data_IF_950104780698
#
_entry.id   IF_950104780698
#
_cell.length_a   1.000
_cell.length_b   1.000
_cell.length_c   1.000
_cell.angle_alpha   90.00
_cell.angle_beta   90.00
_cell.angle_gamma   90.00
#
_symmetry.space_group_name_H-M   'P 1'
#
loop_
_entity.id
_entity.type
_entity.pdbx_description
1 polymer ?
#
# COMPACT_ATOMS: atom_id res chain seq x y z
N UNK A 1 -48.69 3.93 43.94
CA UNK A 1 -46.91 4.74 44.09
C UNK A 1 -46.28 3.60 43.37
N UNK A 2 -46.12 4.11 42.44
CA UNK A 2 -44.87 3.29 41.28
C UNK A 2 -43.87 3.38 41.56
N UNK A 3 -42.91 2.76 42.61
CA UNK A 3 -41.52 2.77 42.52
C UNK A 3 -40.76 2.90 41.26
N UNK A 4 -40.14 3.73 41.18
CA UNK A 4 -39.31 3.92 39.65
C UNK A 4 -38.26 3.55 40.19
N UNK A 5 -37.54 2.41 40.05
CA UNK A 5 -36.41 1.19 40.24
C UNK A 5 -35.55 2.35 39.48
N UNK A 6 -34.58 3.49 39.46
CA UNK A 6 -33.59 4.19 39.24
C UNK A 6 -32.52 3.02 38.70
N UNK A 7 -32.07 2.72 38.16
CA UNK A 7 -31.00 1.90 37.36
C UNK A 7 -29.96 2.67 37.46
N UNK A 8 -29.34 2.39 38.81
CA UNK A 8 -27.65 3.30 39.24
C UNK A 8 -26.56 2.54 37.97
N UNK A 9 -26.06 3.30 36.69
CA UNK A 9 -25.11 3.22 35.79
C UNK A 9 -24.01 2.59 37.24
N UNK A 10 -23.05 1.77 36.48
CA UNK A 10 -21.81 1.41 37.10
C UNK A 10 -21.37 2.35 37.77
N UNK A 11 -21.19 2.09 38.49
CA UNK A 11 -20.35 3.46 39.99
C UNK A 11 -19.05 3.68 38.93
N UNK A 12 -18.16 4.86 39.17
CA UNK A 12 -17.42 5.56 38.45
C UNK A 12 -16.12 4.66 38.96
N UNK A 13 -15.96 4.45 40.05
CA UNK A 13 -14.48 3.17 39.81
C UNK A 13 -14.72 1.80 39.53
N UNK A 14 -16.32 1.41 39.08
CA UNK A 14 -15.85 0.02 37.91
C UNK A 14 -15.48 0.16 36.45
N UNK A 15 -16.05 1.37 35.84
CA UNK A 15 -15.98 2.36 34.86
C UNK A 15 -14.57 2.21 34.13
N UNK A 16 -13.69 2.79 35.31
CA UNK A 16 -12.21 3.05 35.09
C UNK A 16 -11.64 2.30 35.56
N UNK A 17 -11.78 1.34 36.38
CA UNK A 17 -11.04 -0.59 35.79
C UNK A 17 -11.31 -0.84 34.65
N UNK A 18 -12.63 -1.45 34.15
CA UNK A 18 -12.73 -1.90 32.90
C UNK A 18 -12.18 -0.82 32.00
N UNK A 19 -11.55 0.23 32.06
CA UNK A 19 -11.13 1.04 30.78
C UNK A 19 -9.55 0.71 31.29
N UNK A 20 -9.10 0.55 32.11
CA UNK A 20 -7.44 -0.36 32.07
C UNK A 20 -7.23 -1.24 31.82
N UNK A 21 -8.14 -2.51 32.14
CA UNK A 21 -8.00 -3.50 31.66
C UNK A 21 -8.19 -3.76 30.40
N UNK A 22 -9.07 -2.79 29.53
CA UNK A 22 -9.42 -2.94 28.15
C UNK A 22 -7.73 -2.38 27.61
N UNK A 23 -7.29 -0.96 28.47
CA UNK A 23 -6.08 -0.80 27.99
C UNK A 23 -4.85 -1.88 28.06
N UNK A 24 -4.75 -2.61 28.64
CA UNK A 24 -3.87 -3.50 29.23
C UNK A 24 -3.64 -4.56 27.75
N UNK A 25 -4.97 -4.49 27.68
CA UNK A 25 -5.33 -6.23 26.54
C UNK A 25 -5.08 -5.56 25.18
N UNK A 26 -5.18 -4.32 24.33
CA UNK A 26 -5.06 -3.27 23.43
C UNK A 26 -3.33 -3.41 23.55
N UNK A 27 -2.94 -2.74 23.92
CA UNK A 27 -1.51 -2.79 24.67
C UNK A 27 -0.78 -4.01 24.18
N UNK A 28 -1.17 -5.01 24.76
CA UNK A 28 -0.22 -6.39 24.60
C UNK A 28 -0.70 -6.62 23.07
N UNK A 29 -1.99 -6.42 22.64
CA UNK A 29 -2.25 -6.73 21.19
C UNK A 29 -1.36 -6.22 20.03
N UNK A 30 -1.40 -5.07 20.34
CA UNK A 30 -0.76 -4.12 19.73
C UNK A 30 1.16 -4.66 19.82
N UNK A 31 1.68 -5.08 20.91
CA UNK A 31 3.11 -5.63 21.12
C UNK A 31 3.47 -6.88 20.78
N UNK A 32 2.16 -7.20 20.55
CA UNK A 32 2.76 -8.51 19.75
C UNK A 32 2.87 -8.95 18.41
N UNK A 33 1.49 -7.79 17.62
CA UNK A 33 1.56 -7.65 16.27
C UNK A 33 3.22 -7.13 15.71
N UNK A 34 3.44 -6.14 16.68
CA UNK A 34 4.69 -5.51 16.68
C UNK A 34 6.21 -6.84 16.69
N UNK A 35 6.46 -7.80 17.29
CA UNK A 35 7.25 -8.43 17.59
C UNK A 35 6.87 -9.79 16.47
N UNK A 36 5.48 -10.11 16.02
CA UNK A 36 4.80 -11.04 14.63
C UNK A 36 5.66 -9.95 13.75
N UNK A 37 5.30 -9.21 13.21
CA UNK A 37 5.93 -8.06 11.88
C UNK A 37 7.79 -8.37 11.76
N UNK A 38 8.25 -8.06 13.19
CA UNK A 38 9.72 -8.10 12.94
C UNK A 38 10.27 -9.98 12.66
N UNK A 39 9.62 -10.51 13.52
CA UNK A 39 9.79 -11.87 13.47
C UNK A 39 9.60 -12.71 11.46
N UNK A 40 8.50 -11.69 11.44
CA UNK A 40 8.16 -12.08 9.66
C UNK A 40 9.03 -11.63 8.93
N UNK A 41 9.96 -10.31 8.95
CA UNK A 41 10.73 -10.01 8.13
C UNK A 41 12.43 -10.54 8.54
N UNK A 42 12.66 -10.92 9.91
CA UNK A 42 14.00 -11.86 10.04
C UNK A 42 14.02 -13.31 9.14
N UNK A 43 12.12 -13.74 9.32
CA UNK A 43 12.34 -14.69 8.33
C UNK A 43 12.31 -14.41 7.02
N UNK A 44 12.07 -13.67 6.41
CA UNK A 44 12.33 -13.04 4.45
C UNK A 44 13.09 -12.47 4.46
N UNK A 45 14.29 -12.18 5.23
CA UNK A 45 15.67 -12.21 5.46
C UNK A 45 16.31 -13.11 5.71
N UNK A 46 15.65 -14.30 6.41
CA UNK A 46 16.78 -15.40 6.09
C UNK A 46 16.52 -16.59 5.77
N UNK A 47 14.99 -16.84 5.36
CA UNK A 47 14.61 -17.93 5.00
C UNK A 47 15.33 -17.79 3.08
N UNK A 48 15.95 -17.26 2.50
CA UNK A 48 16.52 -17.33 1.05
C UNK A 48 17.84 -17.79 1.18
N UNK A 49 18.32 -17.80 2.16
CA UNK A 49 19.59 -18.67 2.42
C UNK A 49 19.38 -19.78 2.47
N UNK A 50 18.26 -20.73 2.83
CA UNK A 50 18.35 -21.93 2.51
C UNK A 50 17.91 -22.40 1.05
N UNK A 51 17.92 -21.57 0.37
CA UNK A 51 17.66 -22.37 -1.08
C UNK A 51 19.01 -21.35 -2.17
N UNK A 52 20.16 -20.98 -0.83
CA UNK A 52 21.00 -20.67 -1.87
C UNK A 52 21.10 -19.11 -2.33
N UNK A 53 20.11 -18.33 -2.27
CA UNK A 53 20.19 -16.94 -2.24
C UNK A 53 21.22 -16.32 -1.23
N UNK A 54 21.73 -15.02 -1.40
CA UNK A 54 22.20 -14.39 -0.38
C UNK A 54 21.67 -13.25 0.19
N UNK A 55 21.50 -12.96 1.38
CA UNK A 55 20.83 -12.11 2.33
C UNK A 55 22.51 -11.22 2.36
N UNK A 56 22.36 -9.86 2.21
CA UNK A 56 23.78 -8.89 2.40
C UNK A 56 22.78 -7.93 3.15
N UNK A 57 23.74 -7.34 4.27
CA UNK A 57 23.25 -6.17 4.54
C UNK A 57 24.00 -4.76 4.24
N UNK A 58 22.84 -3.70 4.07
CA UNK A 58 23.03 -2.56 3.29
C UNK A 58 24.18 -1.72 3.87
N UNK A 59 25.33 -1.42 4.16
CA UNK A 59 26.39 -1.07 4.82
C UNK A 59 26.25 0.70 4.68
N UNK A 60 25.90 0.96 3.23
CA UNK A 60 26.59 2.29 2.65
C UNK A 60 25.38 2.85 2.19
N UNK A 61 25.54 4.19 1.74
CA UNK A 61 24.40 5.00 1.21
C UNK A 61 24.23 5.14 -0.41
N UNK A 62 25.24 4.18 -1.20
CA UNK A 62 25.03 4.61 -2.58
C UNK A 62 24.09 4.19 -3.46
N UNK A 63 23.31 3.12 -2.92
CA UNK A 63 21.95 2.67 -3.93
C UNK A 63 21.04 3.77 -3.06
N UNK A 64 21.11 4.65 -2.66
CA UNK A 64 20.02 5.50 -2.28
C UNK A 64 19.28 5.89 -3.60
N UNK A 65 17.77 6.79 -3.72
CA UNK A 65 16.97 6.52 -2.60
C UNK A 65 16.35 5.07 -2.17
N UNK A 66 16.16 4.19 -3.16
CA UNK A 66 15.67 2.96 -2.94
C UNK A 66 16.08 1.45 -1.93
N UNK A 67 17.38 1.98 -1.87
CA UNK A 67 18.04 0.85 -1.17
C UNK A 67 18.85 1.94 -0.10
N UNK A 68 18.43 1.91 1.22
CA UNK A 68 18.83 2.12 2.30
C UNK A 68 20.07 1.72 3.07
N UNK A 69 20.89 2.51 3.69
CA UNK A 69 21.61 1.23 5.12
C UNK A 69 20.84 1.15 6.14
N UNK A 70 20.61 -0.32 6.51
CA UNK A 70 20.41 -0.72 7.32
C UNK A 70 18.95 -1.81 6.98
N UNK A 71 18.94 -1.72 5.67
CA UNK A 71 18.11 -2.69 4.55
C UNK A 71 19.33 -3.62 4.63
N UNK A 72 18.31 -4.84 4.16
CA UNK A 72 18.91 -6.13 4.02
C UNK A 72 18.47 -6.47 2.58
N UNK A 73 19.14 -6.92 1.72
CA UNK A 73 19.04 -7.13 0.05
C UNK A 73 19.62 -8.36 -0.01
N UNK A 74 18.17 -9.19 -1.02
CA UNK A 74 18.70 -10.87 -0.91
C UNK A 74 18.83 -10.68 -2.22
N UNK A 75 19.79 -11.44 -2.66
CA UNK A 75 20.27 -11.83 -3.88
C UNK A 75 19.94 -13.08 -4.64
N UNK A 76 19.31 -12.92 -6.06
CA UNK A 76 19.57 -14.18 -6.35
C UNK A 76 20.92 -14.64 -7.15
N UNK A 77 21.52 -16.02 -7.05
CA UNK A 77 22.41 -16.33 -8.27
C UNK A 77 21.53 -16.34 -9.41
N UNK A 78 22.92 -15.95 -10.60
CA UNK A 78 22.34 -15.90 -11.57
C UNK A 78 23.39 -16.14 -12.59
N UNK A 79 23.35 -17.11 -13.91
CA UNK A 79 24.09 -17.37 -14.43
C UNK A 79 24.92 -15.82 -14.76
N UNK A 80 26.38 -15.83 -15.69
CA UNK A 80 26.90 -14.72 -16.24
C UNK A 80 26.70 -14.45 -17.39
N UNK A 81 25.30 -15.43 -18.40
CA UNK A 81 24.60 -14.76 -19.96
C UNK A 81 23.21 -14.24 -18.95
N UNK A 82 22.90 -14.46 -18.21
CA UNK A 82 21.26 -13.50 -17.33
C UNK A 82 21.72 -12.51 -17.40
N UNK A 83 22.82 -11.80 -16.45
CA UNK A 83 22.79 -10.87 -16.09
C UNK A 83 22.46 -9.43 -17.54
N UNK A 84 21.59 -8.78 -17.36
CA UNK A 84 21.20 -8.00 -17.67
C UNK A 84 21.40 -6.08 -17.59
N UNK A 85 21.98 -5.29 -17.89
CA UNK A 85 22.02 -3.89 -17.65
C UNK A 85 20.52 -3.69 -17.44
N UNK A 86 21.05 -2.15 -16.14
CA UNK A 86 20.13 -1.75 -15.64
C UNK A 86 19.76 -2.89 -14.19
N UNK A 87 20.47 -3.87 -14.02
CA UNK A 87 19.95 -4.40 -13.34
C UNK A 87 21.09 -4.21 -11.62
N UNK A 88 20.24 -4.24 -10.43
CA UNK A 88 21.49 -4.21 -8.99
C UNK A 88 22.17 -5.56 -9.14
N UNK A 89 23.53 -5.73 -9.07
CA UNK A 89 24.73 -6.59 -8.38
C UNK A 89 24.85 -7.05 -7.50
N UNK A 90 24.93 -8.10 -7.11
CA UNK A 90 26.14 -7.91 -5.61
C UNK A 90 27.31 -8.60 -5.93
N UNK A 91 28.28 -7.98 -6.19
CA UNK A 91 29.92 -8.35 -5.96
C UNK A 91 30.80 -8.49 -5.42
N UNK A 92 32.02 -8.63 -5.39
CA UNK A 92 33.35 -8.67 -4.82
C UNK A 92 33.19 -7.26 -5.64
N UNK A 93 33.93 -6.49 -3.95
CA UNK A 93 34.50 -5.35 -3.98
C UNK A 93 36.11 -5.04 -4.78
N UNK A 94 36.56 -4.64 -5.70
CA UNK A 94 37.73 -4.73 -6.03
C UNK A 94 38.35 -3.88 -5.72
N UNK A 95 37.93 -2.86 -4.78
CA UNK A 95 38.71 -2.11 -4.12
C UNK A 95 38.88 -2.13 -2.88
N UNK A 96 38.19 -2.64 -2.02
CA UNK A 96 38.23 -3.42 -0.93
C UNK A 96 38.46 -4.62 -0.50
N UNK A 97 39.21 -5.85 -0.79
CA UNK A 97 39.73 -7.20 -0.62
C UNK A 97 38.59 -7.92 0.78
N UNK A 98 37.83 -8.48 0.53
CA UNK A 98 37.23 -9.71 1.32
C UNK A 98 35.61 -8.29 1.73
N UNK A 99 35.13 -7.62 0.77
CA UNK A 99 34.22 -6.71 0.61
C UNK A 99 33.32 -6.89 -0.22
N UNK A 100 31.96 -7.13 0.16
CA UNK A 100 31.45 -7.10 -1.01
C UNK A 100 30.59 -5.52 -1.21
N UNK A 101 30.42 -5.73 -3.00
CA UNK A 101 29.56 -4.26 -3.32
C UNK A 101 28.38 -4.42 -3.80
N UNK A 102 27.23 -3.94 -3.92
CA UNK A 102 26.07 -3.42 -4.58
C UNK A 102 25.67 -2.25 -5.38
N UNK A 103 25.96 -2.65 -6.70
CA UNK A 103 25.73 -1.16 -7.63
C UNK A 103 25.26 -1.54 -8.87
N UNK A 104 24.28 -1.08 -9.91
CA UNK A 104 23.84 -1.10 -10.77
C UNK A 104 25.03 -1.19 -11.86
N UNK A 105 24.40 -2.38 -12.34
CA UNK A 105 25.49 -2.69 -13.81
C UNK A 105 24.70 -1.26 -15.23
N UNK A 106 25.78 -1.03 -15.66
CA UNK A 106 25.42 0.40 -16.45
C UNK A 106 25.98 -0.10 -18.35
N UNK A 107 27.07 -0.21 -18.37
CA UNK A 107 27.82 -1.13 -19.69
C UNK A 107 28.75 -1.78 -19.75
N UNK A 108 28.80 -2.96 -20.39
CA UNK A 108 29.95 -3.65 -20.96
C UNK A 108 31.59 -2.64 -20.92
N UNK A 109 31.72 -3.29 -20.07
CA UNK A 109 33.50 -2.25 -19.82
C UNK A 109 34.54 -3.24 -21.71
N UNK A 110 35.73 -2.95 -21.33
CA UNK A 110 36.81 -3.45 -21.64
C UNK A 110 37.11 -5.52 -21.36
N UNK A 111 37.24 -5.58 -22.34
CA UNK A 111 37.68 -7.32 -22.08
C UNK A 111 36.30 -7.89 -21.68
N UNK A 112 35.32 -7.81 -21.34
CA UNK A 112 33.98 -8.63 -21.61
C UNK A 112 33.38 -7.99 -19.47
N UNK A 113 34.72 -7.27 -19.33
CA UNK A 113 33.70 -6.73 -17.90
C UNK A 113 32.40 -6.15 -17.86
N UNK A 114 32.46 -5.89 -16.76
CA UNK A 114 31.21 -4.55 -16.33
C UNK A 114 31.05 -3.30 -15.83
N UNK A 115 30.63 -2.23 -16.57
CA UNK A 115 31.18 -0.77 -15.37
C UNK A 115 29.60 -0.91 -14.65
N UNK A 116 29.69 -0.75 -13.31
CA UNK A 116 28.70 -0.49 -11.92
C UNK A 116 28.66 0.65 -12.04
N UNK A 117 27.30 1.19 -11.04
CA UNK A 117 27.71 2.20 -10.84
C UNK A 117 26.67 2.29 -9.51
N UNK A 118 26.90 2.98 -8.20
CA UNK A 118 25.61 3.19 -7.06
C UNK A 118 24.48 4.26 -7.58
N UNK A 119 23.50 3.91 -7.29
CA UNK A 119 21.89 4.64 -7.67
C UNK A 119 22.03 6.32 -6.99
N UNK A 120 23.23 6.61 -6.05
CA UNK A 120 23.59 8.06 -5.15
C UNK A 120 24.82 8.33 -6.15
N UNK A 121 25.77 7.75 -6.65
CA UNK A 121 27.36 8.31 -6.89
C UNK A 121 26.60 8.79 -8.40
N UNK A 122 27.94 10.45 -8.06
CA UNK A 122 27.56 10.81 -9.46
C UNK A 122 27.97 10.43 -10.40
N UNK A 123 29.57 10.05 -10.40
CA UNK A 123 30.15 9.12 -11.33
C UNK A 123 29.91 7.60 -11.36
N UNK A 124 30.44 6.64 -12.42
CA UNK A 124 30.23 5.39 -12.62
C UNK A 124 32.15 5.10 -11.71
N UNK A 125 31.69 3.67 -11.23
CA UNK A 125 32.76 2.92 -10.44
C UNK A 125 34.25 3.29 -11.25
N UNK A 126 35.23 3.67 -10.86
CA UNK A 126 36.69 3.35 -11.26
C UNK A 126 37.01 2.42 -12.11
N UNK A 127 36.70 1.13 -11.04
CA UNK A 127 37.28 -0.36 -11.80
C UNK A 127 36.25 -1.10 -11.90
N UNK A 128 36.35 -1.49 -13.18
CA UNK A 128 35.09 -2.52 -13.68
C UNK A 128 35.55 -3.75 -13.29
N UNK A 129 34.38 -4.65 -12.70
CA UNK A 129 34.07 -6.00 -12.52
C UNK A 129 34.18 -7.04 -13.72
N UNK A 130 34.59 -8.17 -13.19
CA UNK A 130 34.47 -9.58 -13.84
C UNK A 130 33.27 -10.00 -14.05
N UNK A 131 32.13 -10.70 -14.83
CA UNK A 131 31.17 -11.49 -14.95
C UNK A 131 31.52 -12.77 -13.38
N UNK A 132 32.69 -13.10 -13.23
CA UNK A 132 32.93 -14.23 -12.38
C UNK A 132 32.87 -13.86 -10.99
N UNK A 133 33.07 -12.25 -10.55
CA UNK A 133 32.88 -11.93 -9.77
C UNK A 133 31.19 -11.34 -9.07
N UNK A 134 30.71 -11.30 -9.72
CA UNK A 134 29.12 -11.36 -9.50
C UNK A 134 28.49 -12.74 -8.12
N UNK A 135 28.15 -12.41 -7.34
CA UNK A 135 27.50 -13.19 -6.93
C UNK A 135 25.98 -13.66 -7.13
N UNK A 136 24.91 -12.54 -7.26
CA UNK A 136 23.99 -12.79 -7.91
C UNK A 136 23.16 -11.04 -8.47
N UNK A 137 22.07 -11.22 -8.65
CA UNK A 137 21.40 -10.31 -8.67
C UNK A 137 19.98 -9.65 -7.72
N UNK A 138 19.80 -8.67 -7.15
CA UNK A 138 19.17 -8.19 -6.01
C UNK A 138 17.85 -8.65 -6.67
N UNK A 139 17.18 -9.13 -5.56
CA UNK A 139 16.02 -9.41 -6.00
C UNK A 139 14.78 -8.73 -4.83
N UNK A 140 15.10 -9.30 -3.67
CA UNK A 140 14.25 -8.83 -2.53
C UNK A 140 15.22 -7.69 -1.34
N UNK A 141 14.40 -6.74 -1.08
CA UNK A 141 14.65 -5.44 0.25
C UNK A 141 13.95 -6.27 1.11
N UNK A 142 14.21 -5.96 2.26
CA UNK A 142 14.04 -6.10 3.23
C UNK A 142 14.32 -4.86 4.05
N UNK A 143 13.57 -3.73 4.81
CA UNK A 143 13.50 -2.49 5.36
C UNK A 143 13.93 -2.90 6.85
N UNK A 144 15.25 -1.78 6.95
CA UNK A 144 15.71 -1.59 8.10
C UNK A 144 16.08 -2.83 9.06
N UNK A 145 16.15 -3.98 9.24
CA UNK A 145 16.44 -5.27 10.03
C UNK A 145 17.23 -5.41 10.09
N UNK A 146 18.71 -5.04 9.53
CA UNK A 146 20.08 -5.21 9.11
C UNK A 146 20.67 -3.68 10.00
N UNK A 147 19.49 -3.08 10.82
CA UNK A 147 19.99 -1.89 11.03
C UNK A 147 20.85 -2.17 12.49
N UNK A 148 20.76 -3.33 13.29
CA UNK A 148 20.93 -3.35 14.49
C UNK A 148 22.98 -3.77 13.83
N UNK A 149 22.79 -4.81 12.85
CA UNK A 149 24.50 -5.21 12.37
C UNK A 149 25.59 -4.01 12.07
N UNK A 150 24.50 -3.14 11.45
CA UNK A 150 25.17 -1.84 11.26
C UNK A 150 25.71 -1.60 12.35
N UNK A 151 25.14 -0.82 13.34
CA UNK A 151 25.43 -0.26 14.60
C UNK A 151 26.59 -0.94 15.42
N UNK A 152 26.67 -2.26 15.68
CA UNK A 152 27.73 -2.81 15.75
C UNK A 152 28.73 -2.78 15.09
N UNK A 153 28.64 -3.02 14.07
CA UNK A 153 30.39 -2.55 13.02
C UNK A 153 30.24 -1.30 13.10
N UNK A 154 29.61 -0.46 13.21
CA UNK A 154 30.28 0.97 13.88
C UNK A 154 31.13 1.07 15.11
N UNK A 155 30.32 0.17 15.97
CA UNK A 155 30.92 0.73 17.31
C UNK A 155 29.60 1.60 18.20
N UNK A 156 28.27 1.50 17.80
CA UNK A 156 27.66 2.59 18.49
C UNK A 156 27.13 1.43 19.05
N UNK A 157 27.26 0.90 20.56
CA UNK A 157 26.76 0.75 21.71
C UNK A 157 25.77 0.93 22.08
N UNK A 158 25.40 1.95 22.16
CA UNK A 158 24.57 2.60 22.68
C UNK A 158 22.99 2.37 22.12
N UNK A 159 23.53 2.64 20.85
CA UNK A 159 22.00 2.54 20.07
C UNK A 159 21.33 0.84 20.12
N UNK A 160 22.24 0.02 20.13
CA UNK A 160 22.19 -1.52 20.54
C UNK A 160 21.28 -1.91 21.77
N UNK A 161 22.47 -0.72 22.78
CA UNK A 161 21.23 -1.04 24.48
C UNK A 161 20.38 -0.62 24.30
N UNK A 162 19.93 0.56 23.58
CA UNK A 162 18.97 1.52 23.38
C UNK A 162 17.52 0.19 22.84
N UNK A 163 17.69 -0.40 21.76
CA UNK A 163 17.39 -1.04 20.61
C UNK A 163 16.45 -2.72 21.35
N UNK A 164 18.17 -3.18 22.47
CA UNK A 164 17.75 -4.48 23.47
C UNK A 164 16.35 -3.95 24.62
N UNK A 165 16.59 -2.58 24.90
CA UNK A 165 16.12 -2.10 25.69
C UNK A 165 14.31 -1.92 25.34
N UNK A 166 14.27 -1.25 24.44
CA UNK A 166 13.34 -1.64 23.36
C UNK A 166 12.34 -3.03 23.51
N UNK A 167 13.48 -3.67 22.87
CA UNK A 167 12.95 -4.99 22.81
C UNK A 167 12.11 -5.56 23.96
N UNK A 168 13.36 -5.68 24.62
CA UNK A 168 12.80 -6.36 25.97
C UNK A 168 11.33 -5.25 26.99
N UNK A 169 11.19 -4.62 26.91
CA UNK A 169 9.64 -3.19 27.32
C UNK A 169 8.82 -4.30 26.47
N UNK A 170 9.31 -4.61 24.64
CA UNK A 170 7.54 -4.80 23.96
C UNK A 170 7.27 -6.10 24.20
N UNK A 171 8.44 -7.08 24.42
CA UNK A 171 8.63 -8.74 25.33
C UNK A 171 7.93 -8.63 26.59
N UNK A 172 7.79 -7.60 27.61
CA UNK A 172 7.38 -7.56 28.70
C UNK A 172 5.53 -6.82 28.65
N UNK A 173 5.52 -6.08 27.53
CA UNK A 173 4.14 -5.58 27.53
C UNK A 173 3.36 -6.82 26.72
N UNK A 174 3.92 -7.54 26.30
CA UNK A 174 3.40 -8.63 25.49
C UNK A 174 2.86 -9.55 26.37
N UNK A 175 3.15 -9.37 27.72
CA UNK A 175 2.45 -10.67 29.12
C UNK A 175 1.87 -9.41 29.86
N UNK A 176 1.73 -8.27 30.00
CA UNK A 176 0.86 -7.59 30.70
C UNK A 176 -0.60 -7.89 30.43
N UNK A 177 -1.33 -8.83 30.00
CA UNK A 177 -2.67 -9.20 30.15
C UNK A 177 -2.70 -10.46 30.66
N UNK A 178 -1.76 -11.31 30.67
CA UNK A 178 -1.48 -12.37 31.24
C UNK A 178 -2.32 -12.44 32.86
N UNK A 179 -2.19 -11.75 33.61
CA UNK A 179 -3.33 -11.88 34.89
C UNK A 179 -4.64 -11.90 34.62
N UNK A 180 -5.14 -11.05 33.56
CA UNK A 180 -6.51 -11.35 33.55
C UNK A 180 -7.37 -12.61 32.74
N UNK A 181 -6.08 -13.35 31.94
CA UNK A 181 -6.28 -14.29 31.29
C UNK A 181 -6.50 -15.80 32.14
N UNK A 182 -5.91 -15.93 32.97
CA UNK A 182 -5.74 -16.54 34.77
C UNK A 182 -7.50 -16.25 35.34
N UNK A 183 -7.76 -15.26 35.69
CA UNK A 183 -8.63 -14.81 35.92
C UNK A 183 -10.54 -15.37 35.23
N UNK A 184 -10.44 -15.42 33.83
CA UNK A 184 -11.34 -15.46 33.15
C UNK A 184 -11.41 -17.15 33.03
N UNK A 185 -10.68 -17.74 33.53
CA UNK A 185 -10.09 -19.14 32.95
C UNK A 185 -10.35 -19.78 34.44
N UNK A 186 -10.20 -19.24 35.66
CA UNK A 186 -10.53 -19.62 36.81
C UNK A 186 -12.19 -19.30 37.34
N UNK A 187 -12.74 -18.70 36.41
CA UNK A 187 -14.34 -18.46 36.57
C UNK A 187 -15.08 -19.35 35.69
N UNK A 188 -14.63 -19.59 34.64
CA UNK A 188 -15.24 -20.90 33.17
C UNK A 188 -15.39 -22.44 34.34
N UNK A 189 -14.27 -22.32 34.29
CA UNK A 189 -14.20 -24.19 35.45
C UNK A 189 -15.12 -24.35 37.05
N UNK A 190 -15.46 -23.03 37.06
CA UNK A 190 -16.08 -23.28 38.29
C UNK A 190 -17.99 -22.89 37.90
N UNK A 191 -18.76 -22.37 36.66
CA UNK A 191 -19.52 -22.52 35.92
C UNK A 191 -19.91 -23.98 35.57
N UNK A 192 -19.00 -24.68 35.37
CA UNK A 192 -19.03 -26.28 34.95
C UNK A 192 -19.72 -27.36 36.14
N UNK A 193 -18.84 -27.11 37.25
CA UNK A 193 -19.49 -27.90 38.10
C UNK A 193 -20.79 -27.61 38.86
N UNK A 194 -22.27 -27.12 38.81
CA UNK A 194 -23.31 -26.23 38.76
C UNK A 194 -24.22 -27.47 37.97
N UNK A 195 -23.94 -28.14 37.62
CA UNK A 195 -24.95 -28.93 36.62
C UNK A 195 -25.75 -30.57 37.67
N UNK A 196 -26.62 -30.15 38.06
CA UNK A 196 -27.23 -31.07 39.09
C UNK A 196 -27.47 -32.00 38.30
N UNK A 197 -28.04 -33.25 38.73
CA UNK A 197 -29.17 -34.17 38.23
C UNK A 197 -30.63 -34.18 38.97
N UNK A 198 -31.38 -34.03 37.91
CA UNK A 198 -33.19 -33.78 37.87
C UNK A 198 -33.58 -35.41 37.79
N UNK A 199 -33.89 -35.61 39.00
CA UNK A 199 -35.46 -36.47 39.01
C UNK A 199 -35.86 -37.07 40.43
N UNK A 200 -36.82 -37.18 40.98
CA UNK A 200 -38.41 -36.86 40.04
C UNK A 200 -38.99 -37.13 41.41
N UNK A 201 -40.68 -36.38 41.70
CA UNK A 201 -41.86 -36.71 41.96
C UNK A 201 -41.85 -36.35 43.16
N UNK A 202 -42.83 -35.98 43.43
CA UNK A 202 -44.05 -35.59 45.09
C UNK A 202 -45.47 -36.82 44.81
N UNK A 203 -46.46 -36.52 45.36
CA UNK A 203 -46.55 -35.89 46.76
C UNK A 203 -47.49 -36.62 47.70
N UNK A 204 -47.76 -36.27 48.90
CA UNK A 204 -49.06 -36.36 49.65
C UNK A 204 -48.92 -37.56 51.04
N UNK A 205 -49.30 -36.79 52.00
CA UNK A 205 -50.31 -37.35 53.45
C UNK A 205 -49.50 -37.58 54.68
N UNK A 206 -49.69 -36.52 55.54
CA UNK A 206 -50.74 -36.81 56.51
C UNK A 206 -49.41 -37.17 58.29
N UNK A 207 -50.21 -36.26 59.23
CA UNK A 207 -50.81 -36.75 60.69
C UNK A 207 -48.94 -36.38 61.83
N UNK A 208 -49.59 -35.51 62.72
CA UNK A 208 -48.87 -35.74 63.53
C UNK A 208 -49.49 -36.46 64.78
N UNK A 209 -48.88 -36.26 66.18
CA UNK A 209 -48.87 -34.92 66.70
C UNK A 209 -47.49 -35.48 68.21
N UNK A 210 -47.30 -34.38 68.72
CA UNK A 210 -47.28 -33.75 70.31
C UNK A 210 -45.78 -33.47 71.39
N UNK A 211 -46.19 -32.73 72.03
CA UNK A 211 -45.39 -32.56 73.29
C UNK A 211 -43.80 -32.24 73.41
N UNK A 212 -43.96 -31.22 73.86
CA UNK A 212 -44.49 -30.30 75.04
C UNK A 212 -43.53 -28.88 75.76
N UNK A 213 -44.64 -28.37 76.39
CA UNK A 213 -43.97 -27.17 77.40
C UNK A 213 -42.93 -26.06 77.09
N UNK A 214 -43.59 -24.81 77.22
CA UNK A 214 -44.11 -23.92 78.41
C UNK A 214 -42.49 -22.80 78.80
N UNK A 215 -43.00 -21.59 78.52
CA UNK A 215 -42.88 -20.50 79.94
C UNK A 215 -43.05 -19.18 79.25
N UNK A 216 -44.30 -18.56 79.82
CA UNK A 216 -43.97 -17.16 79.34
C UNK A 216 -43.69 -16.56 80.36
N UNK A 217 -43.27 -15.33 80.33
CA UNK A 217 -43.78 -13.86 81.04
C UNK A 217 -43.20 -12.83 80.17
N UNK A 218 -44.08 -11.75 80.07
CA UNK A 218 -44.40 -10.21 79.36
C UNK A 218 -43.34 -9.46 80.37
N UNK A 219 -43.11 -8.28 80.15
CA UNK A 219 -42.91 -6.59 78.94
C UNK A 219 -41.65 -5.93 78.78
N UNK A 220 -41.93 -5.24 77.95
CA UNK A 220 -41.76 -3.67 78.41
C UNK A 220 -41.22 -3.93 76.93
N UNK A 221 -42.11 -2.74 76.43
CA UNK A 221 -42.02 -1.40 75.34
C UNK A 221 -40.17 -1.04 74.77
N UNK A 222 -40.05 -1.29 73.98
CA UNK A 222 -38.98 -0.68 72.93
C UNK A 222 -38.77 -0.58 71.46
N UNK A 223 -38.82 0.50 70.93
CA UNK A 223 -38.92 0.82 69.56
C UNK A 223 -37.86 0.30 69.06
N UNK A 224 -37.65 -0.67 68.29
CA UNK A 224 -36.91 -1.66 67.48
C UNK A 224 -36.78 -0.89 66.19
N UNK A 225 -36.12 0.21 65.52
CA UNK A 225 -35.98 0.72 64.38
C UNK A 225 -34.94 -0.60 63.37
N UNK A 226 -36.08 -0.73 62.46
CA UNK A 226 -36.03 -1.79 61.48
C UNK A 226 -34.31 -1.48 60.65
N UNK A 227 -33.71 -2.26 60.24
CA UNK A 227 -32.38 -2.52 60.05
C UNK A 227 -32.80 -2.19 58.27
N UNK A 228 -32.75 -1.76 57.57
CA UNK A 228 -33.27 -2.26 56.68
C UNK A 228 -32.38 -3.44 55.88
N UNK A 229 -32.92 -4.53 55.98
CA UNK A 229 -32.12 -5.74 54.75
C UNK A 229 -31.84 -4.76 53.21
N UNK A 230 -30.36 -4.98 53.19
CA UNK A 230 -30.10 -4.48 51.87
C UNK A 230 -30.04 -5.65 51.04
N UNK A 231 -31.24 -5.05 50.14
CA UNK A 231 -31.98 -6.63 48.87
C UNK A 231 -30.62 -6.46 48.19
N UNK A 232 -30.57 -7.84 48.51
CA UNK A 232 -28.96 -8.20 47.67
C UNK A 232 -30.25 -8.17 46.03
N UNK A 233 -29.55 -7.24 44.69
CA UNK A 233 -30.38 -7.55 43.83
C UNK A 233 -29.55 -8.52 43.31
N UNK A 234 -30.28 -9.66 43.62
CA UNK A 234 -30.10 -11.05 42.22
C UNK A 234 -30.30 -10.83 40.78
N UNK A 235 -28.85 -10.08 40.54
CA UNK A 235 -29.05 -10.33 38.86
C UNK A 235 -28.98 -11.15 38.09
N UNK A 236 -30.58 -11.41 37.87
CA UNK A 236 -31.30 -12.62 37.00
C UNK A 236 -29.98 -13.29 36.07
N UNK A 237 -29.66 -14.81 36.02
CA UNK A 237 -29.06 -15.36 34.74
C UNK A 237 -28.91 -14.77 33.82
N UNK A 238 -29.62 -14.45 33.01
CA UNK A 238 -30.21 -13.74 31.75
C UNK A 238 -29.93 -12.24 31.33
N UNK A 239 -29.55 -11.13 32.40
CA UNK A 239 -28.87 -10.40 32.55
C UNK A 239 -27.66 -10.31 32.30
N UNK A 240 -26.83 -10.94 33.09
CA UNK A 240 -25.76 -11.34 33.47
C UNK A 240 -24.60 -12.00 31.96
N UNK A 241 -25.93 -13.22 31.50
CA UNK A 241 -25.82 -13.59 30.02
C UNK A 241 -25.81 -12.75 29.01
N UNK A 242 -26.54 -11.81 28.69
CA UNK A 242 -26.58 -10.39 28.12
C UNK A 242 -25.18 -9.55 28.29
N UNK A 243 -25.17 -9.42 29.47
CA UNK A 243 -23.78 -8.34 29.46
C UNK A 243 -22.43 -9.34 29.25
N UNK A 244 -22.45 -10.51 29.01
CA UNK A 244 -21.39 -11.61 28.79
C UNK A 244 -21.44 -11.23 27.02
N UNK A 245 -22.44 -11.62 26.62
CA UNK A 245 -22.78 -11.14 25.35
C UNK A 245 -22.21 -10.65 24.60
N UNK A 246 -22.07 -9.15 25.13
CA UNK A 246 -21.95 -7.85 24.54
C UNK A 246 -20.52 -7.42 24.73
N UNK A 247 -20.49 -7.70 25.82
CA UNK A 247 -18.77 -8.37 25.91
C UNK A 247 -17.78 -9.07 25.04
N UNK A 248 -18.36 -10.54 24.67
CA UNK A 248 -17.78 -11.15 23.61
C UNK A 248 -17.97 -10.55 22.26
N UNK A 249 -18.70 -9.96 21.82
CA UNK A 249 -19.13 -8.87 20.81
C UNK A 249 -18.10 -7.74 20.88
N UNK A 250 -18.06 -6.61 21.43
CA UNK A 250 -17.15 -6.12 21.87
C UNK A 250 -15.87 -6.65 21.74
N UNK A 251 -15.18 -7.27 22.28
CA UNK A 251 -14.07 -8.20 22.31
C UNK A 251 -14.12 -8.05 20.90
N UNK A 252 -14.63 -8.69 20.13
CA UNK A 252 -14.51 -9.13 18.45
C UNK A 252 -14.22 -8.05 17.52
N UNK A 253 -14.78 -6.73 17.85
CA UNK A 253 -15.13 -5.29 17.60
C UNK A 253 -13.52 -5.00 17.85
N UNK A 254 -12.99 -4.64 18.64
CA UNK A 254 -11.55 -3.83 19.69
C UNK A 254 -10.49 -4.41 19.06
N UNK A 255 -10.47 -6.31 19.03
CA UNK A 255 -9.59 -6.64 18.50
C UNK A 255 -9.40 -6.53 16.40
N UNK A 256 -10.50 -6.76 16.27
CA UNK A 256 -10.18 -6.25 14.76
C UNK A 256 -9.84 -4.87 14.52
N UNK A 257 -10.08 -3.79 14.79
CA UNK A 257 -9.89 -2.51 14.87
C UNK A 257 -8.01 -2.53 15.45
N UNK A 258 -7.90 -3.31 16.39
CA UNK A 258 -5.74 -3.38 16.81
C UNK A 258 -5.23 -3.92 15.23
N UNK A 259 -6.17 -4.86 14.69
CA UNK A 259 -5.43 -5.62 13.80
C UNK A 259 -5.51 -4.87 12.19
N UNK A 260 -6.29 -4.39 12.32
CA UNK A 260 -6.22 -2.73 11.47
C UNK A 260 -5.36 -1.70 11.26
N UNK A 261 -5.04 -1.30 12.36
CA UNK A 261 -3.94 -0.55 12.51
C UNK A 261 -2.38 -1.12 12.38
N UNK A 262 -2.90 -2.20 12.76
CA UNK A 262 -1.54 -3.23 12.58
C UNK A 262 -0.78 -3.31 10.96
N UNK A 263 -1.84 -3.52 10.29
CA UNK A 263 -2.09 -3.80 8.98
C UNK A 263 -2.15 -2.29 8.13
N UNK A 264 -2.45 -1.42 8.69
CA UNK A 264 -1.77 0.03 8.02
C UNK A 264 -0.35 0.13 8.63
N UNK A 265 0.31 -0.18 9.37
CA UNK A 265 1.41 0.33 9.93
C UNK A 265 2.51 -0.75 9.14
N UNK A 266 2.31 -2.14 9.02
CA UNK A 266 2.89 -2.74 8.16
C UNK A 266 3.38 -2.79 6.92
N UNK A 267 2.08 -2.01 6.38
CA UNK A 267 2.41 -2.14 4.35
C UNK A 267 3.34 -0.88 4.31
N UNK A 268 3.96 -0.19 5.32
CA UNK A 268 5.60 0.04 4.52
C UNK A 268 6.86 -0.29 4.87
N UNK A 269 6.78 -1.44 5.84
CA UNK A 269 7.64 -2.40 6.04
C UNK A 269 7.13 -3.46 5.46
N UNK A 270 6.31 -3.78 4.27
CA UNK A 270 6.60 -5.02 3.64
C UNK A 270 8.33 -5.14 2.34
N UNK A 271 8.41 -6.13 2.50
CA UNK A 271 9.56 -6.91 1.73
C UNK A 271 9.41 -6.02 0.31
N UNK A 272 10.21 -5.29 -0.59
CA UNK A 272 10.00 -4.66 -1.81
C UNK A 272 10.79 -4.95 -2.74
N UNK A 273 10.52 -4.83 -3.89
CA UNK A 273 11.77 -5.53 -5.14
C UNK A 273 13.25 -4.46 -4.58
N UNK A 274 14.29 -5.07 -4.71
CA UNK A 274 15.23 -4.38 -4.91
C UNK A 274 15.94 -4.41 -6.26
N UNK A 275 14.91 -3.25 -6.97
CA UNK A 275 15.24 -2.67 -8.11
C UNK A 275 16.05 -1.60 -8.07
N UNK A 276 16.34 -1.32 -9.39
CA UNK A 276 17.37 0.04 -9.21
C UNK A 276 16.33 1.46 -9.31
N UNK A 277 16.81 2.16 -8.50
CA UNK A 277 15.76 3.90 -8.86
C UNK A 277 16.00 4.53 -10.25
N UNK A 278 15.22 5.03 -10.75
CA UNK A 278 15.20 5.83 -11.75
C UNK A 278 16.43 7.17 -11.54
N UNK A 279 17.23 7.38 -12.38
CA UNK A 279 18.51 7.91 -12.64
C UNK A 279 17.97 9.30 -12.64
N UNK A 280 17.85 10.01 -11.63
CA UNK A 280 17.04 11.42 -11.67
C UNK A 280 18.59 12.31 -10.66
N UNK A 281 18.53 13.68 -12.48
CA UNK A 281 19.46 14.37 -11.71
C UNK A 281 18.71 15.64 -12.11
N UNK A 282 18.30 16.15 -10.77
CA UNK A 282 17.59 17.60 -10.47
C UNK A 282 18.49 18.86 -11.03
N UNK A 283 18.21 19.65 -11.90
CA UNK A 283 18.97 20.46 -12.32
C UNK A 283 17.98 21.51 -11.84
N UNK A 284 18.47 22.93 -10.96
CA UNK A 284 17.54 24.03 -10.75
C UNK A 284 17.48 24.58 -11.97
N UNK A 285 16.55 24.52 -12.79
CA UNK A 285 16.53 25.47 -13.90
C UNK A 285 15.93 26.17 -13.56
N UNK A 286 16.12 27.76 -13.25
CA UNK A 286 15.00 28.63 -12.94
C UNK A 286 13.94 29.60 -13.65
N UNK A 287 14.51 29.24 -15.30
CA UNK A 287 13.85 29.08 -16.18
C UNK A 287 12.95 28.22 -16.74
N UNK A 288 13.10 27.36 -16.28
CA UNK A 288 12.85 26.23 -17.15
C UNK A 288 10.94 25.58 -16.22
N UNK A 289 9.95 26.37 -17.35
CA UNK A 289 8.67 26.10 -16.90
C UNK A 289 8.12 24.69 -17.81
N UNK A 290 7.55 23.89 -17.14
CA UNK A 290 6.97 23.08 -18.06
C UNK A 290 5.53 22.71 -17.35
N UNK A 291 4.91 23.78 -18.85
CA UNK A 291 2.93 23.37 -18.56
C UNK A 291 2.54 22.55 -19.57
N UNK A 292 1.69 21.64 -18.63
CA UNK A 292 0.86 20.37 -19.31
C UNK A 292 0.02 21.24 -20.02
N UNK A 293 0.18 20.69 -21.72
CA UNK A 293 -0.80 21.01 -23.35
C UNK A 293 -1.61 19.62 -23.13
N UNK A 294 -2.79 19.93 -23.31
CA UNK A 294 -3.84 19.60 -24.08
C UNK A 294 -3.64 19.44 -25.77
N UNK A 295 -3.82 18.32 -26.03
CA UNK A 295 -3.76 18.47 -27.92
C UNK A 295 -5.34 18.55 -28.03
N UNK A 296 -5.68 19.78 -28.43
CA UNK A 296 -7.20 20.16 -28.89
C UNK A 296 -7.49 20.02 -30.14
N UNK A 297 -7.94 18.95 -31.20
CA UNK A 297 -8.43 18.68 -32.05
C UNK A 297 -8.79 19.86 -33.22
N UNK A 298 -8.48 19.93 -34.51
CA UNK A 298 -9.10 20.94 -35.11
C UNK A 298 -10.23 20.68 -35.74
N UNK A 299 -11.39 21.80 -35.52
CA UNK A 299 -12.97 21.63 -35.55
C UNK A 299 -13.22 22.58 -36.76
N UNK A 300 -14.81 22.35 -37.58
CA UNK A 300 -15.43 23.03 -38.35
C UNK A 300 -14.52 23.34 -40.24
N UNK A 301 -14.19 22.08 -40.17
CA UNK A 301 -14.07 21.44 -41.70
C UNK A 301 -14.73 22.09 -42.84
N UNK A 302 -14.22 23.13 -43.49
CA UNK A 302 -14.57 23.08 -44.93
C UNK A 302 -13.70 23.27 -46.38
N UNK A 303 -14.46 22.70 -47.19
CA UNK A 303 -13.94 22.38 -48.65
C UNK A 303 -14.07 24.12 -49.46
N UNK A 304 -13.40 24.13 -50.52
CA UNK A 304 -13.55 25.32 -51.10
C UNK A 304 -13.42 25.07 -52.21
N UNK A 305 -13.27 24.84 -53.68
CA UNK A 305 -12.98 24.64 -54.98
C UNK A 305 -12.00 26.17 -55.59
N UNK A 306 -10.62 25.73 -55.57
CA UNK A 306 -9.93 27.12 -56.26
C UNK A 306 -10.03 27.08 -57.91
N UNK A 307 -10.86 26.36 -58.99
CA UNK A 307 -10.82 26.42 -60.10
C UNK A 307 -10.13 26.07 -61.18
N UNK A 308 -8.84 25.68 -60.34
CA UNK A 308 -7.30 25.08 -61.22
C UNK A 308 -7.50 23.37 -60.99
N UNK A 309 -8.35 22.71 -60.75
CA UNK A 309 -8.08 21.56 -60.04
C UNK A 309 -7.98 21.55 -58.26
N UNK A 310 -7.55 21.88 -57.58
CA UNK A 310 -7.41 22.07 -56.09
C UNK A 310 -8.35 22.53 -55.74
N UNK A 311 -8.07 22.10 -54.30
CA UNK A 311 -9.26 22.45 -53.04
C UNK A 311 -8.62 22.85 -51.97
N UNK A 312 -8.97 23.76 -51.52
CA UNK A 312 -8.56 24.84 -49.85
C UNK A 312 -9.53 24.29 -49.03
N UNK A 313 -8.37 23.33 -47.92
CA UNK A 313 -9.45 22.97 -47.08
C UNK A 313 -9.65 23.81 -45.34
N UNK A 314 -10.33 24.35 -45.42
CA UNK A 314 -10.63 25.31 -44.21
C UNK A 314 -10.83 24.27 -42.75
N UNK A 315 -10.68 25.13 -42.23
CA UNK A 315 -10.59 24.46 -40.62
C UNK A 315 -10.30 25.73 -39.46
N UNK A 316 -11.45 25.65 -38.23
CA UNK A 316 -11.56 26.42 -36.95
C UNK A 316 -10.56 25.04 -35.93
N UNK A 317 -9.19 26.46 -35.43
CA UNK A 317 -8.37 26.11 -34.31
C UNK A 317 -8.49 26.84 -33.14
N UNK A 318 -8.82 26.51 -32.21
CA UNK A 318 -8.53 27.42 -30.40
C UNK A 318 -7.49 26.82 -30.02
N UNK A 319 -6.76 26.41 -30.24
CA UNK A 319 -5.68 25.11 -29.21
C UNK A 319 -4.40 26.28 -29.20
N UNK A 320 -3.69 26.01 -28.08
CA UNK A 320 -2.05 26.54 -28.31
C UNK A 320 -1.30 25.77 -30.24
N UNK A 321 -0.49 27.24 -29.75
CA UNK A 321 0.44 26.92 -30.91
C UNK A 321 1.16 25.79 -31.63
N UNK A 322 0.64 24.93 -32.79
CA UNK A 322 0.62 23.82 -33.34
C UNK A 322 2.11 24.01 -33.79
N UNK A 323 2.77 23.16 -34.01
CA UNK A 323 3.87 22.88 -35.49
C UNK A 323 3.14 23.02 -37.07
N UNK A 324 2.34 22.61 -37.00
CA UNK A 324 1.65 22.70 -38.24
C UNK A 324 0.01 21.50 -38.01
N UNK A 325 -0.07 21.69 -39.45
CA UNK A 325 -1.94 20.86 -39.84
C UNK A 325 -1.60 20.70 -40.67
N UNK A 326 -1.94 19.04 -41.25
CA UNK A 326 -1.86 18.13 -42.28
C UNK A 326 -3.05 17.48 -42.26
N UNK A 327 -3.62 17.68 -43.70
CA UNK A 327 -4.78 17.09 -44.58
C UNK A 327 -4.37 15.62 -44.62
N UNK A 328 -5.01 14.57 -43.54
CA UNK A 328 -5.20 13.07 -44.08
C UNK A 328 -6.44 12.63 -44.81
N UNK A 329 -6.25 12.10 -45.90
CA UNK A 329 -6.82 10.53 -46.56
C UNK A 329 -7.26 9.69 -45.36
N UNK A 330 -8.68 9.55 -45.33
CA UNK A 330 -9.27 8.86 -44.16
C UNK A 330 -9.07 7.45 -44.42
N UNK A 331 -9.05 7.01 -45.96
CA UNK A 331 -9.51 5.91 -46.53
C UNK A 331 -7.99 4.82 -46.72
N UNK A 332 -6.80 5.63 -47.35
CA UNK A 332 -5.51 5.27 -47.26
C UNK A 332 -4.68 5.95 -45.83
N UNK A 333 -5.21 6.50 -45.03
CA UNK A 333 -4.27 6.73 -43.46
C UNK A 333 -3.04 7.37 -44.17
N UNK A 334 -2.99 8.53 -45.62
CA UNK A 334 -1.65 9.06 -45.82
C UNK A 334 -1.89 10.48 -46.14
N UNK A 335 -0.97 11.27 -45.97
CA UNK A 335 -1.26 12.40 -45.75
C UNK A 335 -1.19 13.19 -46.85
N UNK A 336 -2.17 13.97 -47.47
CA UNK A 336 -2.44 14.82 -48.85
C UNK A 336 -1.86 15.82 -49.01
N UNK A 337 -1.75 16.84 -47.79
CA UNK A 337 -1.02 18.03 -47.73
C UNK A 337 -0.48 17.96 -46.36
N UNK A 338 0.33 19.13 -46.30
CA UNK A 338 0.49 19.77 -45.16
C UNK A 338 0.23 21.49 -45.30
N UNK A 339 0.14 22.19 -44.40
CA UNK A 339 0.60 23.90 -44.45
C UNK A 339 1.13 24.27 -43.61
N UNK A 340 1.78 25.39 -43.97
CA UNK A 340 2.60 26.03 -43.29
C UNK A 340 2.52 25.68 -41.90
N UNK A 341 4.06 26.13 -41.29
CA UNK A 341 4.28 25.71 -39.55
C UNK A 341 3.55 27.20 -38.96
N UNK A 342 2.47 26.37 -38.02
CA UNK A 342 1.93 27.37 -37.20
C UNK A 342 1.07 28.29 -38.07
N UNK A 343 0.39 27.93 -39.42
CA UNK A 343 -0.54 28.61 -39.55
C UNK A 343 -2.41 27.96 -39.62
N UNK A 344 -2.88 28.67 -39.15
CA UNK A 344 -4.44 28.11 -39.36
C UNK A 344 -5.01 28.46 -41.09
N UNK A 345 -4.31 29.00 -41.85
CA UNK A 345 -4.68 29.73 -43.14
C UNK A 345 -5.43 27.74 -43.54
N UNK A 346 -6.58 28.03 -44.79
CA UNK A 346 -6.74 27.07 -45.10
C UNK A 346 -5.47 26.10 -46.36
N UNK A 347 -5.48 24.85 -45.81
CA UNK A 347 -4.75 24.43 -46.45
C UNK A 347 -4.75 23.68 -48.21
N UNK A 348 -4.28 24.02 -49.03
CA UNK A 348 -4.29 23.82 -50.51
C UNK A 348 -3.75 21.86 -50.75
N UNK A 349 -4.98 21.18 -51.19
CA UNK A 349 -4.77 19.94 -51.50
C UNK A 349 -4.85 19.62 -53.32
N UNK A 350 -3.86 18.88 -53.60
CA UNK A 350 -3.33 19.02 -54.90
C UNK A 350 -3.89 17.01 -55.31
N UNK A 351 -4.43 16.95 -56.85
CA UNK A 351 -4.50 15.27 -56.42
C UNK A 351 -3.20 14.77 -56.72
N UNK A 352 -2.13 14.84 -56.74
CA UNK A 352 -1.05 14.30 -56.50
C UNK A 352 -0.46 13.35 -55.31
N UNK A 353 -1.37 13.65 -54.01
CA UNK A 353 -1.28 12.84 -52.82
C UNK A 353 -2.46 11.96 -52.96
N UNK A 354 -3.56 12.09 -53.71
CA UNK A 354 -5.17 11.37 -53.69
C UNK A 354 -4.89 10.67 -54.95
N UNK A 355 -4.60 9.23 -55.05
CA UNK A 355 -4.25 8.07 -56.47
C UNK A 355 -5.50 7.32 -56.68
N UNK A 356 -6.80 8.30 -55.87
CA UNK A 356 -7.97 6.97 -56.13
C UNK A 356 -8.94 7.74 -57.07
N UNK A 357 -8.62 7.42 -58.77
CA UNK A 357 -9.56 7.87 -59.92
C UNK A 357 -10.91 7.92 -59.63
N UNK A 358 -11.40 8.81 -59.68
CA UNK A 358 -13.21 8.63 -59.49
C UNK A 358 -14.33 8.20 -57.90
N UNK A 359 -12.82 8.91 -57.40
CA UNK A 359 -13.85 8.28 -55.73
C UNK A 359 -14.15 9.73 -54.92
N UNK A 360 -14.98 9.55 -53.98
CA UNK A 360 -15.22 10.49 -52.55
C UNK A 360 -14.27 9.72 -51.82
N UNK A 361 -13.36 10.69 -51.27
CA UNK A 361 -12.60 10.50 -50.55
C UNK A 361 -12.59 11.55 -49.20
N UNK A 362 -12.67 10.92 -48.16
CA UNK A 362 -13.08 11.69 -46.50
C UNK A 362 -11.91 11.88 -46.49
N UNK A 363 -11.55 13.35 -45.74
CA UNK A 363 -10.66 13.96 -45.35
C UNK A 363 -10.66 14.59 -43.79
N UNK A 364 -9.82 14.46 -43.30
CA UNK A 364 -9.44 14.56 -41.74
C UNK A 364 -8.31 15.53 -41.49
N UNK A 365 -8.48 16.76 -40.40
CA UNK A 365 -6.90 17.38 -40.28
C UNK A 365 -6.52 17.00 -38.73
N UNK A 366 -5.05 16.84 -39.05
CA UNK A 366 -4.06 16.49 -38.16
C UNK A 366 -3.26 17.35 -37.60
N UNK A 367 -3.72 18.12 -36.33
CA UNK A 367 -3.07 18.86 -35.40
C UNK A 367 -1.72 18.28 -35.33
N UNK A 368 -0.62 18.58 -35.64
CA UNK A 368 1.00 18.36 -35.06
C UNK A 368 1.60 19.33 -34.30
N UNK A 369 1.96 19.05 -32.82
CA UNK A 369 2.51 19.36 -31.73
C UNK A 369 4.49 19.48 -31.64
N UNK A 370 4.68 18.22 -31.67
CA UNK A 370 6.12 18.22 -31.74
C UNK A 370 6.27 16.15 -31.84
N UNK A 371 7.36 16.40 -32.94
CA UNK A 371 7.81 14.48 -32.95
C UNK A 371 6.58 13.73 -33.00
N UNK A 372 6.16 13.03 -32.60
CA UNK A 372 4.82 11.33 -32.94
C UNK A 372 3.96 12.29 -31.47
N UNK A 373 3.52 13.35 -31.43
CA UNK A 373 2.31 13.95 -30.75
C UNK A 373 1.43 14.89 -31.70
N UNK A 374 0.48 14.13 -31.95
CA UNK A 374 -0.68 14.67 -33.17
C UNK A 374 -1.77 14.61 -32.73
N UNK A 375 -2.74 14.89 -33.06
CA UNK A 375 -4.44 14.95 -32.94
C UNK A 375 -5.24 15.29 -33.98
N UNK A 376 -5.85 14.05 -34.27
CA UNK A 376 -6.92 14.25 -35.63
C UNK A 376 -8.24 14.15 -35.16
N UNK A 377 -8.53 15.46 -35.67
CA UNK A 377 -9.73 15.94 -36.08
C UNK A 377 -10.85 14.88 -36.05
N UNK A 378 -12.41 15.34 -35.19
CA UNK A 378 -13.22 14.38 -35.39
C UNK A 378 -14.49 14.97 -36.35
N UNK A 379 -14.01 16.24 -36.63
CA UNK A 379 -15.00 16.92 -38.00
C UNK A 379 -13.97 16.26 -39.38
N UNK A 380 -14.74 15.93 -40.24
CA UNK A 380 -14.35 15.37 -41.60
C UNK A 380 -14.78 16.28 -42.97
N UNK A 381 -14.22 16.12 -43.82
CA UNK A 381 -14.92 16.67 -45.25
C UNK A 381 -14.76 16.06 -46.11
N UNK A 382 -15.53 15.76 -47.71
CA UNK A 382 -15.45 15.31 -48.79
C UNK A 382 -14.93 15.71 -49.83
N UNK A 383 -13.95 15.02 -50.51
CA UNK A 383 -13.88 15.44 -51.72
C UNK A 383 -13.89 14.90 -52.43
N UNK A 384 -14.24 15.13 -54.20
CA UNK A 384 -14.54 13.94 -54.94
C UNK A 384 -12.89 14.26 -56.02
N UNK A 385 -12.31 13.33 -56.81
CA UNK A 385 -11.33 13.33 -57.77
C UNK A 385 -11.92 13.06 -58.76
N UNK A 386 -11.71 13.40 -60.03
CA UNK A 386 -11.72 13.35 -61.43
C UNK A 386 -11.85 11.92 -61.95
N UNK A 387 -12.67 11.90 -63.02
CA UNK A 387 -12.57 10.44 -63.26
C UNK A 387 -11.39 10.02 -64.27
N UNK A 388 -11.09 11.39 -64.93
CA UNK A 388 -9.98 11.59 -65.56
C UNK A 388 -8.56 12.88 -65.36
N UNK A 389 -7.79 12.84 -65.05
CA UNK A 389 -6.72 13.43 -64.47
C UNK A 389 -6.50 13.67 -62.93
N UNK A 390 -6.32 14.77 -62.24
CA UNK A 390 -5.68 15.31 -61.24
C UNK A 390 -6.23 16.18 -60.29
N UNK A 391 -7.57 16.64 -61.28
CA UNK A 391 -8.61 17.68 -60.53
C UNK A 391 -9.22 16.94 -59.09
N UNK A 392 -9.62 18.13 -58.12
CA UNK A 392 -10.30 17.88 -57.25
C UNK A 392 -11.22 18.72 -57.26
N UNK A 393 -12.42 18.28 -56.53
CA UNK A 393 -13.98 19.43 -56.06
C UNK A 393 -14.49 18.82 -54.63
N UNK A 394 -15.27 20.04 -54.66
CA UNK A 394 -16.16 19.14 -53.27
C UNK A 394 -17.02 19.17 -52.84
N UNK A 395 -17.69 17.36 -52.53
CA UNK A 395 -17.90 16.62 -52.38
C UNK A 395 -19.25 16.75 -51.35
N UNK A 396 -20.44 17.00 -51.88
CA UNK A 396 -21.50 17.68 -51.17
C UNK A 396 -21.99 16.43 -49.83
#
# INVERSE_FOLDING_TARGET
MSSIAVHGGPAPHAAVRDAVDWGRVVVATVARGVVATLLGLALWAAAPALIGWQPTTVMTGSMQPRIVPGDVVVSRPVGSGEIATGKVLLADDPDQADHLRMHRYVEDGPGGTMVTKGDANPQQDSTPIERSAVHGVAFLRIPFIGTPIRWISAGEWGLVAMLALGLTAVLALCTIDGSLRRLVEADDDTDGAAGGPDAAAGPDHAAGPAAGTDDGLEARVGAATGLPAAASSVLTRRALRRRARRVRRLRRVGGGAAVLVLAAAASVLLPGAADAAPWSRTTVAPTAAFTAGTATPATALTCMPNGDGSVNIGFAYNGPAAASFSVLNTNANTIAATGPAGSTAPIRVTGSGILTLGAVVTVKIRTNWAGSWYVDSTATTRIQTALVGTNLSCAN
#
